data_IF_330285810699
#
_entry.id   IF_330285810699
#
_cell.length_a   1.000
_cell.length_b   1.000
_cell.length_c   1.000
_cell.angle_alpha   90.00
_cell.angle_beta   90.00
_cell.angle_gamma   90.00
#
_symmetry.space_group_name_H-M   'P 1'
#
loop_
_entity.id
_entity.type
_entity.pdbx_description
1 polymer ?
#
# COMPACT_ATOMS: atom_id res chain seq x y z
N UNK A 1 -23.33 -29.98 -3.06
CA UNK A 1 -23.42 -28.99 -4.13
C UNK A 1 -22.82 -28.09 -3.67
N UNK A 2 -21.55 -27.88 -4.36
CA UNK A 2 -20.41 -26.93 -4.64
C UNK A 2 -21.54 -25.84 -5.09
N UNK A 3 -21.46 -24.81 -4.83
CA UNK A 3 -22.55 -23.75 -5.55
C UNK A 3 -21.04 -22.91 -6.71
N UNK A 4 -21.31 -23.81 -7.93
CA UNK A 4 -20.10 -22.92 -8.73
C UNK A 4 -20.62 -21.36 -8.96
N UNK A 5 -21.45 -20.77 -8.84
CA UNK A 5 -21.78 -19.57 -8.69
C UNK A 5 -20.85 -18.51 -8.27
N UNK A 6 -20.00 -18.80 -7.26
CA UNK A 6 -18.80 -18.61 -6.81
C UNK A 6 -17.40 -18.85 -7.54
N UNK A 7 -17.04 -17.93 -8.03
CA UNK A 7 -15.42 -18.20 -8.34
C UNK A 7 -14.11 -18.97 -7.59
N UNK A 8 -13.53 -20.26 -8.03
CA UNK A 8 -12.70 -20.21 -7.01
C UNK A 8 -11.78 -19.44 -7.29
N UNK A 9 -11.46 -18.84 -8.20
CA UNK A 9 -10.14 -18.13 -8.72
C UNK A 9 -10.88 -16.23 -9.32
N UNK A 10 -11.44 -15.63 -7.97
CA UNK A 10 -11.92 -14.67 -8.79
C UNK A 10 -11.42 -13.42 -9.69
N UNK A 11 -9.60 -13.44 -8.69
CA UNK A 11 -8.80 -12.52 -9.06
C UNK A 11 -8.29 -13.23 -11.03
N UNK A 12 -8.49 -14.40 -11.34
CA UNK A 12 -7.95 -14.90 -12.85
C UNK A 12 -9.17 -14.12 -13.31
N UNK A 13 -10.90 -14.22 -12.93
CA UNK A 13 -11.94 -13.67 -13.95
C UNK A 13 -11.88 -12.19 -14.20
N UNK A 14 -11.17 -11.58 -12.84
CA UNK A 14 -11.01 -9.72 -13.22
C UNK A 14 -9.69 -9.58 -14.32
N UNK A 15 -8.74 -10.82 -14.23
CA UNK A 15 -7.78 -10.83 -15.17
C UNK A 15 -8.37 -10.70 -16.41
N UNK A 16 -9.10 -11.51 -16.83
CA UNK A 16 -9.55 -12.29 -18.06
C UNK A 16 -10.95 -11.39 -18.54
N UNK A 17 -11.33 -10.12 -17.55
CA UNK A 17 -12.59 -9.42 -17.83
C UNK A 17 -12.06 -8.21 -18.30
N UNK A 18 -10.47 -7.78 -18.07
CA UNK A 18 -9.81 -6.61 -18.34
C UNK A 18 -9.51 -6.84 -19.38
N UNK A 19 -9.46 -7.99 -20.45
CA UNK A 19 -8.67 -8.54 -21.44
C UNK A 19 -7.44 -9.32 -21.12
N UNK A 20 -7.21 -9.71 -20.65
CA UNK A 20 -5.41 -10.71 -20.66
C UNK A 20 -6.25 -11.60 -21.32
N UNK A 21 -5.32 -12.49 -21.99
CA UNK A 21 -5.41 -14.04 -22.78
C UNK A 21 -5.13 -14.44 -21.52
N UNK A 22 -5.64 -15.72 -21.92
CA UNK A 22 -5.40 -17.01 -20.80
C UNK A 22 -3.54 -17.18 -20.47
N UNK A 23 -2.87 -17.17 -21.75
CA UNK A 23 -1.59 -17.42 -21.63
C UNK A 23 -0.83 -16.01 -20.97
N UNK A 24 -1.17 -14.52 -20.74
CA UNK A 24 -0.76 -13.41 -20.14
C UNK A 24 -1.12 -13.78 -18.23
N UNK A 25 -2.43 -14.39 -18.38
CA UNK A 25 -3.08 -14.86 -16.76
C UNK A 25 -1.98 -16.04 -16.25
N UNK A 26 -1.76 -17.13 -17.31
CA UNK A 26 -0.91 -17.93 -17.18
C UNK A 26 0.62 -17.57 -16.39
N UNK A 27 1.28 -17.10 -16.93
CA UNK A 27 2.29 -16.20 -17.26
C UNK A 27 2.45 -15.26 -15.80
N UNK A 28 1.69 -14.27 -15.57
CA UNK A 28 1.39 -13.50 -14.29
C UNK A 28 1.50 -14.59 -12.71
N UNK A 29 0.37 -15.73 -12.72
CA UNK A 29 0.05 -16.11 -11.95
C UNK A 29 1.08 -17.46 -11.62
N UNK A 30 1.67 -17.90 -12.67
CA UNK A 30 2.36 -18.82 -12.58
C UNK A 30 1.76 -20.46 -12.85
N UNK A 31 0.66 -20.33 -12.89
CA UNK A 31 -0.34 -21.36 -12.51
C UNK A 31 -0.07 -21.79 -14.26
N UNK A 32 -0.27 -23.36 -14.25
CA UNK A 32 -0.64 -23.74 -15.59
C UNK A 32 -1.40 -23.58 -16.34
N UNK A 33 -1.01 -23.28 -17.59
CA UNK A 33 -1.86 -22.52 -18.81
C UNK A 33 -3.13 -23.35 -19.19
N UNK A 34 -3.10 -24.81 -18.60
CA UNK A 34 -4.24 -26.02 -18.99
C UNK A 34 -5.30 -25.46 -17.50
N UNK A 35 -5.17 -25.18 -16.47
CA UNK A 35 -5.57 -25.17 -15.36
C UNK A 35 -6.67 -23.56 -15.54
N UNK A 36 -5.83 -23.12 -15.72
CA UNK A 36 -6.56 -21.57 -16.15
C UNK A 36 -8.02 -21.72 -17.41
N UNK A 37 -6.96 -22.01 -18.16
CA UNK A 37 -8.31 -22.45 -19.43
C UNK A 37 -9.55 -23.10 -19.40
N UNK A 38 -9.12 -24.28 -18.43
CA UNK A 38 -9.98 -24.87 -17.96
C UNK A 38 -10.96 -23.79 -16.69
N UNK A 39 -10.06 -23.70 -15.82
CA UNK A 39 -11.22 -22.55 -14.95
C UNK A 39 -11.93 -21.80 -16.28
N UNK A 40 -11.61 -20.63 -16.90
CA UNK A 40 -12.19 -19.79 -17.49
C UNK A 40 -13.33 -20.49 -18.27
N UNK A 41 -12.94 -21.29 -19.05
CA UNK A 41 -13.96 -22.35 -19.99
C UNK A 41 -15.41 -22.76 -19.03
N UNK A 42 -14.96 -23.37 -17.73
CA UNK A 42 -16.25 -23.30 -16.79
C UNK A 42 -16.94 -21.95 -16.40
N UNK A 43 -16.45 -20.64 -16.38
CA UNK A 43 -16.76 -19.59 -15.74
C UNK A 43 -17.46 -19.57 -16.91
N UNK A 44 -17.31 -19.12 -18.00
CA UNK A 44 -18.13 -18.85 -19.61
C UNK A 44 -19.60 -19.65 -19.52
N UNK A 45 -19.71 -20.78 -18.88
CA UNK A 45 -20.88 -21.49 -18.51
C UNK A 45 -21.79 -20.84 -17.87
N UNK A 46 -21.03 -20.21 -16.85
CA UNK A 46 -22.27 -19.79 -15.81
C UNK A 46 -22.08 -18.09 -15.64
N UNK A 47 -21.37 -17.39 -16.04
CA UNK A 47 -21.43 -16.35 -16.62
C UNK A 47 -21.13 -15.89 -17.98
N UNK A 48 -22.19 -15.69 -18.71
CA UNK A 48 -22.32 -15.92 -20.38
C UNK A 48 -21.55 -14.27 -20.96
N UNK A 49 -21.73 -13.00 -19.77
CA UNK A 49 -20.91 -12.14 -20.13
C UNK A 49 -19.48 -11.52 -20.58
N UNK A 50 -18.84 -12.51 -19.56
CA UNK A 50 -17.55 -12.84 -19.06
C UNK A 50 -16.65 -12.74 -20.29
N UNK A 51 -17.17 -13.71 -21.42
CA UNK A 51 -16.54 -13.42 -22.73
C UNK A 51 -16.25 -12.24 -23.46
N UNK A 52 -17.72 -11.71 -23.22
CA UNK A 52 -17.99 -10.38 -24.25
C UNK A 52 -17.20 -9.03 -23.65
N UNK A 53 -17.22 -9.02 -22.20
CA UNK A 53 -16.35 -8.48 -21.63
C UNK A 53 -14.71 -8.61 -21.84
N UNK A 54 -14.35 -9.67 -21.53
CA UNK A 54 -13.05 -9.75 -22.02
C UNK A 54 -12.40 -9.36 -23.46
N UNK A 55 -13.28 -9.83 -24.63
CA UNK A 55 -13.05 -9.23 -25.65
C UNK A 55 -13.08 -8.05 -26.28
N UNK A 56 -14.14 -6.97 -25.64
CA UNK A 56 -14.58 -5.20 -25.56
C UNK A 56 -12.56 -5.08 -25.07
N UNK A 57 -12.60 -5.44 -23.74
CA UNK A 57 -11.59 -4.77 -23.19
C UNK A 57 -9.83 -5.22 -24.00
N UNK A 58 -10.09 -6.48 -24.55
CA UNK A 58 -8.68 -6.97 -25.52
C UNK A 58 -8.94 -5.94 -26.40
N UNK A 59 -9.65 -5.98 -27.51
CA UNK A 59 -9.75 -4.70 -28.55
C UNK A 59 -9.37 -3.41 -27.68
N UNK A 60 -9.89 -2.83 -26.57
CA UNK A 60 -9.42 -1.72 -26.23
C UNK A 60 -7.95 -1.66 -25.59
N UNK A 61 -7.29 -2.27 -26.06
CA UNK A 61 -5.74 -2.08 -25.20
C UNK A 61 -5.73 -0.88 -25.72
N UNK A 62 -5.33 -0.57 -24.86
CA UNK A 62 -5.07 1.49 -24.85
C UNK A 62 -3.47 1.41 -24.28
N UNK A 63 -2.39 2.69 -24.00
CA UNK A 63 -1.36 2.62 -23.74
C UNK A 63 -0.79 2.28 -22.19
N UNK A 64 -2.42 2.02 -21.14
CA UNK A 64 -2.68 1.90 -20.04
C UNK A 64 -2.02 -0.24 -19.98
N UNK A 65 -1.87 -0.12 -21.04
CA UNK A 65 -1.29 -2.20 -20.84
C UNK A 65 -0.35 -2.01 -20.28
N UNK A 66 -0.20 -3.30 -19.16
CA UNK A 66 1.36 -3.21 -18.42
C UNK A 66 2.40 -3.52 -19.47
N UNK A 67 3.06 -2.44 -19.99
CA UNK A 67 4.36 -2.66 -20.96
C UNK A 67 5.10 -4.26 -20.43
N UNK A 68 6.07 -4.65 -21.20
CA UNK A 68 7.01 -5.26 -21.25
C UNK A 68 8.20 -5.53 -19.95
N UNK A 69 8.40 -3.86 -20.33
CA UNK A 69 9.16 -3.51 -18.78
C UNK A 69 8.27 -3.37 -17.34
N UNK A 70 7.30 -3.07 -17.13
CA UNK A 70 6.52 -3.75 -16.40
C UNK A 70 6.31 -4.69 -15.70
N UNK A 71 5.84 -5.58 -16.78
CA UNK A 71 5.70 -6.86 -16.49
C UNK A 71 6.89 -7.78 -16.29
N UNK A 72 8.20 -7.49 -16.30
CA UNK A 72 9.31 -7.68 -15.92
C UNK A 72 9.55 -7.29 -14.69
N UNK A 73 9.25 -6.28 -13.92
CA UNK A 73 9.50 -5.86 -12.64
C UNK A 73 8.06 -6.35 -11.70
N UNK A 74 7.28 -6.48 -12.12
CA UNK A 74 6.12 -7.36 -11.43
C UNK A 74 6.72 -8.48 -11.34
N UNK A 75 6.83 -9.52 -12.15
CA UNK A 75 7.55 -11.09 -12.01
C UNK A 75 9.23 -10.41 -10.83
N UNK A 76 9.32 -9.95 -10.85
CA UNK A 76 10.89 -9.57 -9.79
C UNK A 76 10.00 -9.27 -8.57
N UNK A 77 9.27 -8.51 -8.34
CA UNK A 77 8.80 -8.31 -7.13
C UNK A 77 8.09 -9.26 -6.62
N UNK A 78 7.14 -9.77 -7.71
CA UNK A 78 6.57 -11.75 -6.90
C UNK A 78 7.84 -12.72 -6.66
N UNK A 79 9.05 -12.83 -7.58
CA UNK A 79 9.79 -13.67 -7.31
C UNK A 79 10.67 -13.19 -5.64
N UNK A 80 10.78 -11.73 -5.34
CA UNK A 80 11.38 -11.53 -4.49
C UNK A 80 10.61 -11.94 -3.38
N UNK A 81 9.05 -11.53 -3.56
CA UNK A 81 7.93 -11.87 -1.86
C UNK A 81 8.28 -13.13 -2.06
N UNK A 82 8.39 -14.59 -2.87
CA UNK A 82 8.20 -15.48 -2.72
C UNK A 82 9.52 -16.04 -2.29
N UNK A 83 10.78 -15.58 -2.24
CA UNK A 83 11.84 -15.38 -1.60
C UNK A 83 12.26 -15.25 -0.29
N UNK A 84 11.88 -13.99 -0.13
CA UNK A 84 11.18 -13.08 1.63
C UNK A 84 10.42 -12.99 2.04
N UNK A 85 9.30 -13.27 1.75
CA UNK A 85 8.08 -13.10 2.42
C UNK A 85 7.72 -11.63 2.93
N UNK A 86 8.10 -11.18 2.37
CA UNK A 86 8.04 -9.23 2.22
C UNK A 86 8.08 -8.43 0.97
N UNK A 87 7.50 -7.74 0.88
CA UNK A 87 7.62 -6.37 -0.04
C UNK A 87 9.23 -5.60 -0.14
N UNK A 88 9.67 -5.65 -1.27
CA UNK A 88 10.99 -5.18 -1.30
C UNK A 88 10.99 -3.68 -0.50
N UNK A 89 12.02 -3.32 0.08
CA UNK A 89 12.29 -2.22 0.69
C UNK A 89 13.79 -1.75 0.43
N UNK A 90 13.48 -0.04 0.48
CA UNK A 90 14.62 0.43 0.32
C UNK A 90 15.72 0.21 1.57
N UNK A 91 16.86 -0.68 0.89
CA UNK A 91 18.17 -1.81 1.27
C UNK A 91 19.13 -0.58 0.87
N UNK A 92 20.37 -0.59 1.41
CA UNK A 92 21.42 0.64 1.23
C UNK A 92 22.47 -0.85 0.63
N UNK A 93 22.13 -1.78 1.14
CA UNK A 93 22.73 -2.73 0.74
C UNK A 93 22.41 -4.06 -0.31
N UNK A 94 21.56 -4.38 -0.89
CA UNK A 94 21.15 -4.64 -2.19
C UNK A 94 20.44 -3.08 -3.11
N UNK A 95 21.48 -3.51 -3.84
CA UNK A 95 20.97 -2.33 -4.69
C UNK A 95 19.52 -2.71 -6.13
N UNK A 96 19.44 -4.05 -6.31
CA UNK A 96 18.24 -4.99 -6.87
C UNK A 96 16.88 -4.39 -5.89
N UNK A 97 17.20 -4.53 -4.48
CA UNK A 97 16.15 -4.45 -3.90
C UNK A 97 15.38 -3.17 -4.15
N UNK A 98 16.80 -2.77 -3.71
CA UNK A 98 15.94 -0.88 -3.63
C UNK A 98 15.69 -0.54 -4.93
N UNK A 99 16.26 -1.07 -6.25
CA UNK A 99 15.39 -0.82 -7.27
C UNK A 99 13.70 -1.05 -7.61
N UNK A 100 13.77 -2.44 -7.00
CA UNK A 100 12.12 -2.71 -7.12
C UNK A 100 11.35 -2.40 -5.98
N UNK A 101 12.17 -1.49 -4.38
CA UNK A 101 11.05 -1.13 -4.32
C UNK A 101 10.78 0.42 -4.06
N UNK A 102 11.96 1.14 -5.14
CA UNK A 102 11.57 2.56 -5.84
C UNK A 102 10.02 2.17 -6.46
N UNK A 103 10.41 1.09 -7.58
CA UNK A 103 9.67 1.04 -8.20
C UNK A 103 8.15 0.72 -7.90
N UNK A 104 8.08 -0.29 -7.14
CA UNK A 104 6.33 -0.68 -6.23
C UNK A 104 6.43 0.78 -5.50
N UNK A 105 7.13 1.38 -4.79
CA UNK A 105 6.99 2.94 -4.10
C UNK A 105 5.95 3.52 -5.66
N UNK A 106 6.55 4.04 -6.72
CA UNK A 106 6.16 4.62 -7.54
C UNK A 106 4.75 4.27 -8.39
N UNK A 107 4.74 2.83 -8.08
CA UNK A 107 3.23 2.07 -8.28
C UNK A 107 2.27 2.69 -7.36
N UNK A 108 2.40 3.19 -6.32
CA UNK A 108 1.65 3.76 -5.20
C UNK A 108 1.48 4.92 -5.40
N UNK A 109 2.43 5.82 -5.99
CA UNK A 109 2.18 7.11 -5.43
C UNK A 109 1.06 7.17 -7.61
N UNK A 110 1.09 6.57 -8.22
CA UNK A 110 0.17 6.24 -9.52
C UNK A 110 -0.95 6.23 -9.08
N UNK A 111 -1.12 4.84 -8.69
CA UNK A 111 -2.08 4.88 -7.82
C UNK A 111 -3.29 5.54 -6.86
N UNK A 112 -2.61 6.72 -6.20
CA UNK A 112 -2.69 7.82 -5.22
C UNK A 112 -3.31 8.81 -6.01
N UNK A 113 -2.46 8.93 -6.86
CA UNK A 113 -3.26 10.10 -7.99
C UNK A 113 -4.36 9.91 -8.86
N UNK A 114 -4.84 8.60 -8.79
CA UNK A 114 -5.90 7.84 -10.46
C UNK A 114 -5.22 7.67 -10.89
N UNK A 115 -3.91 7.74 -11.49
CA UNK A 115 -2.88 7.63 -12.90
C UNK A 115 -2.42 6.30 -13.10
N UNK A 116 -2.55 5.19 -12.13
CA UNK A 116 -2.35 3.63 -12.53
C UNK A 116 -3.49 3.01 -13.19
N UNK A 117 -3.36 2.60 -14.42
CA UNK A 117 -4.47 2.03 -15.22
C UNK A 117 -5.11 0.55 -13.95
N UNK A 118 -6.29 0.60 -14.54
CA UNK A 118 -7.25 -0.78 -13.85
C UNK A 118 -6.78 -1.79 -13.80
N UNK A 119 -5.95 -2.51 -14.59
CA UNK A 119 -5.51 -3.46 -15.51
C UNK A 119 -4.07 -3.43 -14.49
N UNK A 120 -3.37 -3.17 -13.83
CA UNK A 120 -1.92 -2.80 -13.04
C UNK A 120 -2.40 -2.50 -11.94
N UNK A 121 -3.74 -1.77 -11.02
CA UNK A 121 -4.16 -1.98 -10.31
C UNK A 121 -4.51 -3.52 -9.72
N UNK A 122 -5.45 -4.16 -10.24
CA UNK A 122 -5.76 -5.41 -10.31
C UNK A 122 -4.27 -6.44 -10.25
N UNK A 123 -3.31 -6.24 -11.23
CA UNK A 123 -2.34 -6.73 -11.18
C UNK A 123 -1.43 -6.98 -9.75
N UNK A 124 -1.10 -5.41 -9.08
CA UNK A 124 -0.43 -5.24 -7.71
C UNK A 124 -1.64 -5.75 -6.50
N UNK A 125 -2.75 -5.79 -6.21
CA UNK A 125 -3.53 -5.79 -5.57
C UNK A 125 -3.38 -7.76 -5.27
N UNK A 126 -2.80 -8.13 -6.05
CA UNK A 126 -2.17 -9.53 -5.90
C UNK A 126 -1.10 -10.01 -5.31
N UNK A 127 -0.29 -8.60 -4.97
CA UNK A 127 1.04 -8.99 -4.13
C UNK A 127 0.60 -9.18 -3.28
N UNK A 128 1.19 -10.10 -2.01
CA UNK A 128 0.96 -9.98 -0.75
C UNK A 128 1.73 -8.88 0.27
N UNK A 129 0.78 -7.51 1.14
CA UNK A 129 1.46 -6.90 1.63
C UNK A 129 1.52 -5.16 0.79
N UNK A 130 1.03 -5.58 -0.63
CA UNK A 130 0.69 -4.05 -0.88
C UNK A 130 0.06 -3.49 -0.69
N UNK A 131 -0.42 -2.34 -0.68
CA UNK A 131 -0.80 -1.44 -0.02
C UNK A 131 -0.84 -0.26 -0.89
N UNK A 132 -1.90 0.35 -1.34
CA UNK A 132 -2.09 1.58 -1.95
C UNK A 132 -2.23 2.86 -0.60
N UNK A 133 -2.89 2.56 0.62
CA UNK A 133 -2.84 3.66 1.02
C UNK A 133 -1.37 3.82 2.05
N UNK A 134 -1.48 5.32 1.40
CA UNK A 134 -0.35 5.66 1.77
C UNK A 134 0.42 6.05 2.66
N UNK A 135 1.71 5.92 3.03
CA UNK A 135 2.10 5.86 4.56
C UNK A 135 1.97 7.18 5.46
N UNK A 136 1.71 8.18 4.39
CA UNK A 136 1.08 9.44 5.06
C UNK A 136 -0.01 9.45 5.59
N UNK A 137 -1.34 8.84 5.24
CA UNK A 137 -2.13 8.40 5.95
C UNK A 137 -2.47 7.84 7.13
N UNK A 138 -1.61 7.01 6.81
CA UNK A 138 -0.69 6.16 8.13
C UNK A 138 -0.22 6.74 9.21
N UNK A 139 0.59 7.76 8.54
CA UNK A 139 1.52 8.67 9.65
C UNK A 139 0.90 9.88 9.79
N UNK A 140 -0.58 10.52 9.45
CA UNK A 140 -1.13 11.25 10.20
C UNK A 140 -2.02 10.87 10.91
N UNK A 141 -2.57 9.00 11.14
CA UNK A 141 -3.20 8.40 12.14
C UNK A 141 -2.59 8.30 13.07
N UNK A 142 -1.08 7.49 12.66
CA UNK A 142 -0.12 7.25 13.87
C UNK A 142 0.40 8.68 14.29
N UNK A 143 0.05 9.83 13.90
CA UNK A 143 0.25 11.18 14.62
C UNK A 143 -0.38 11.64 15.60
N UNK A 144 -2.08 11.14 15.13
CA UNK A 144 -3.17 11.39 16.12
C UNK A 144 -3.03 10.32 17.45
N UNK A 145 -2.38 8.74 17.28
CA UNK A 145 -2.71 8.20 18.20
C UNK A 145 -1.41 8.41 18.92
N UNK A 146 -0.44 8.56 18.64
CA UNK A 146 0.75 9.65 19.82
C UNK A 146 0.43 11.18 19.75
N UNK A 147 -0.55 11.74 19.76
CA UNK A 147 -0.99 12.67 20.14
C UNK A 147 -2.08 12.04 21.72
N UNK A 148 -2.82 11.47 21.59
CA UNK A 148 -3.40 10.96 22.11
C UNK A 148 -2.81 10.16 23.46
N UNK A 149 -1.38 9.42 23.19
CA UNK A 149 -0.92 8.75 23.79
C UNK A 149 -0.06 9.82 24.59
N UNK A 150 -0.04 11.10 24.11
CA UNK A 150 0.74 12.34 24.68
C UNK A 150 -0.47 12.73 25.71
N UNK A 151 -1.62 12.76 25.08
CA UNK A 151 -2.80 13.14 25.98
C UNK A 151 -2.79 12.63 27.55
N UNK A 152 -2.93 11.56 27.11
CA UNK A 152 -3.17 10.48 28.10
C UNK A 152 -2.09 10.39 29.41
N UNK A 153 -1.01 10.72 28.95
CA UNK A 153 0.25 10.95 29.47
C UNK A 153 0.05 11.93 30.44
N UNK A 154 -0.08 13.28 29.64
CA UNK A 154 0.01 14.59 30.59
C UNK A 154 -1.53 14.50 31.14
N UNK A 155 -2.70 13.85 31.34
CA UNK A 155 -3.80 13.51 32.00
C UNK A 155 -3.37 12.89 33.09
N UNK A 156 -2.56 12.07 33.06
CA UNK A 156 -2.51 11.06 34.37
C UNK A 156 -1.22 11.52 35.14
N UNK A 157 -0.42 12.11 34.57
CA UNK A 157 0.86 12.43 35.23
C UNK A 157 1.01 14.06 35.63
N UNK A 158 -0.26 14.90 34.88
CA UNK A 158 -0.20 16.23 35.13
C UNK A 158 0.95 16.95 34.43
N UNK A 159 2.21 16.36 33.74
CA UNK A 159 3.44 17.08 33.48
C UNK A 159 3.53 16.66 31.79
N UNK A 160 3.89 17.32 31.12
CA UNK A 160 5.05 17.24 30.21
C UNK A 160 5.90 15.77 29.93
N UNK A 161 6.02 15.15 29.39
CA UNK A 161 6.76 14.09 29.27
C UNK A 161 8.67 14.68 28.65
N UNK A 162 9.39 14.16 29.62
CA UNK A 162 10.78 14.61 29.29
C UNK A 162 11.13 14.13 28.23
N UNK A 163 11.94 14.64 27.21
CA UNK A 163 13.36 14.20 26.40
C UNK A 163 14.20 13.83 27.12
N UNK A 164 15.20 14.28 28.13
CA UNK A 164 15.74 14.11 29.18
C UNK A 164 15.41 14.01 30.46
N UNK A 165 15.94 12.81 31.59
CA UNK A 165 15.61 12.24 32.33
C UNK A 165 14.58 12.43 32.88
N UNK A 166 13.87 11.34 31.84
CA UNK A 166 12.65 10.80 31.86
C UNK A 166 12.61 9.02 32.83
N UNK A 167 11.41 9.35 33.31
CA UNK A 167 11.70 8.12 34.51
C UNK A 167 10.73 7.02 33.93
N UNK A 168 10.54 6.85 32.54
CA UNK A 168 10.08 5.72 31.79
C UNK A 168 10.29 5.31 30.68
N UNK A 169 10.25 4.53 29.79
CA UNK A 169 10.68 4.68 28.15
C UNK A 169 9.65 5.07 27.53
N UNK A 170 8.38 4.72 28.05
CA UNK A 170 7.11 5.65 27.60
C UNK A 170 6.96 6.93 27.26
N UNK A 171 7.56 7.43 28.42
CA UNK A 171 8.21 8.82 29.00
C UNK A 171 9.23 9.39 27.92
N UNK A 172 9.73 8.61 27.75
CA UNK A 172 11.30 8.77 26.58
C UNK A 172 10.36 9.18 25.56
N UNK A 173 9.96 8.19 25.02
CA UNK A 173 9.54 8.01 23.38
C UNK A 173 8.29 8.97 23.31
N UNK A 174 7.76 9.46 24.09
CA UNK A 174 6.42 10.68 24.05
C UNK A 174 7.45 11.66 23.83
N UNK A 175 8.65 12.27 24.76
CA UNK A 175 9.36 13.21 25.23
C UNK A 175 9.96 13.65 23.74
N UNK A 176 10.46 12.61 22.99
CA UNK A 176 11.18 12.13 21.60
C UNK A 176 10.09 12.76 20.49
N UNK A 177 9.31 12.42 20.10
CA UNK A 177 8.15 13.02 19.66
C UNK A 177 7.75 14.41 19.56
N UNK A 178 7.55 14.70 20.70
CA UNK A 178 6.98 16.27 20.97
C UNK A 178 8.05 17.04 20.84
N UNK A 179 9.71 16.90 21.11
CA UNK A 179 11.11 17.34 20.30
C UNK A 179 10.54 17.86 18.99
N UNK A 180 10.64 16.68 18.55
CA UNK A 180 10.32 16.47 16.90
C UNK A 180 9.23 17.17 16.26
N UNK A 181 8.22 17.52 16.86
CA UNK A 181 7.18 18.43 16.29
C UNK A 181 8.02 20.17 16.88
N UNK A 182 8.38 20.36 17.99
CA UNK A 182 8.76 21.62 17.65
C UNK A 182 9.92 21.87 17.08
N UNK A 183 11.03 21.01 16.02
CA UNK A 183 11.70 21.47 15.03
C UNK A 183 10.81 21.70 13.71
N UNK A 184 9.90 20.65 13.58
CA UNK A 184 9.22 21.08 12.59
C UNK A 184 8.43 21.72 12.73
N UNK A 185 8.05 22.64 13.62
CA UNK A 185 7.38 24.31 13.88
C UNK A 185 8.37 24.85 13.56
N UNK A 186 9.91 24.70 14.17
CA UNK A 186 10.55 26.12 13.62
C UNK A 186 11.37 25.92 12.24
N UNK A 187 11.01 25.12 11.62
CA UNK A 187 11.46 24.60 10.20
C UNK A 187 10.75 25.42 9.43
N UNK A 188 9.29 25.67 10.13
CA UNK A 188 8.35 25.98 9.17
C UNK A 188 7.43 24.38 8.22
N UNK A 189 7.40 23.30 8.82
CA UNK A 189 7.28 22.14 8.11
C UNK A 189 6.52 21.30 8.76
N UNK A 190 5.91 21.78 10.05
CA UNK A 190 4.91 21.45 10.71
C UNK A 190 3.52 21.68 9.95
N UNK A 191 2.26 20.77 9.67
CA UNK A 191 1.03 21.16 8.70
C UNK A 191 0.37 21.75 9.45
N UNK A 192 -0.53 22.42 9.04
CA UNK A 192 -0.96 23.47 9.81
C UNK A 192 -2.76 23.01 10.58
N UNK A 193 -3.08 21.41 10.24
CA UNK A 193 -3.77 21.13 11.21
C UNK A 193 -3.13 20.66 12.33
N UNK A 194 -2.06 19.97 11.82
CA UNK A 194 -1.25 19.53 13.44
C UNK A 194 -1.04 20.49 14.50
N UNK A 195 -0.54 21.45 13.56
CA UNK A 195 -0.05 22.76 14.85
C UNK A 195 -1.51 23.33 15.42
N UNK A 196 -2.92 23.18 15.23
CA UNK A 196 -4.33 23.42 15.42
C UNK A 196 -4.33 22.11 16.38
N UNK A 197 -4.40 21.08 16.12
CA UNK A 197 -4.55 19.68 16.93
C UNK A 197 -3.94 19.64 18.64
N UNK A 198 -2.62 20.06 18.48
CA UNK A 198 -1.17 20.30 19.37
C UNK A 198 -2.16 21.46 20.12
N UNK A 199 -2.28 22.46 19.65
CA UNK A 199 -2.93 24.00 20.53
C UNK A 199 -4.05 23.40 21.04
N UNK A 200 -5.03 22.79 20.48
CA UNK A 200 -6.33 22.48 21.55
C UNK A 200 -5.73 21.53 22.22
N UNK A 201 -5.22 20.23 21.86
CA UNK A 201 -5.31 19.31 22.80
C UNK A 201 -4.49 19.68 24.26
N UNK A 202 -3.00 20.49 24.17
CA UNK A 202 -2.22 20.88 25.24
C UNK A 202 -1.94 22.33 24.87
N UNK A 203 -2.51 23.13 25.54
CA UNK A 203 -2.03 24.77 25.80
C UNK A 203 -0.99 25.01 26.06
N UNK A 204 -0.15 24.33 26.78
CA UNK A 204 1.02 24.52 27.28
C UNK A 204 2.17 23.56 27.17
N UNK A 205 1.93 23.07 25.32
CA UNK A 205 2.91 22.33 24.95
C UNK A 205 4.13 22.67 24.40
N UNK A 206 3.55 23.97 24.35
CA UNK A 206 5.01 25.27 23.59
C UNK A 206 5.79 25.84 24.91
N UNK A 207 7.11 25.27 24.56
CA UNK A 207 7.92 25.69 25.76
C UNK A 207 7.95 26.80 25.74
N UNK A 208 7.77 27.33 27.00
CA UNK A 208 8.33 29.25 26.78
C UNK A 208 9.59 29.07 26.70
N UNK A 209 10.34 30.08 25.80
CA UNK A 209 11.59 30.52 25.55
C UNK A 209 12.03 31.09 26.80
#
# INVERSE_FOLDING_TARGET
MLRWDISLHPSWDRMYKSGMTVREISDMTGRPLSTVHRHLQVRQIYDDEIRSIHDAANAARDPGWPTTHWQRRYKATQIFLATNGRIPTSSEDDADEATLARWVAHQRALHIRGELPDIQITLMDMLPGWTYREPSVNRDEHWRERLADLLAFVTETGTLPRYKRYDSEHEHSLGVWLHTQHQRRAEGRLKQWRLEALNEALPGWRSKM
#
